data_IF_181667597465
#
_entry.id   IF_181667597465
#
_cell.length_a   1.000
_cell.length_b   1.000
_cell.length_c   1.000
_cell.angle_alpha   90.00
_cell.angle_beta   90.00
_cell.angle_gamma   90.00
#
_symmetry.space_group_name_H-M   'P 1'
#
loop_
_entity.id
_entity.type
_entity.pdbx_description
1 polymer ?
#
# COMPACT_ATOMS: atom_id res chain seq x y z
N UNK A 1 -5.57 -14.69 26.73
CA UNK A 1 -6.68 -14.77 25.42
C UNK A 1 -7.63 -13.96 24.73
N UNK A 2 -7.74 -12.79 26.19
CA UNK A 2 -8.91 -11.74 25.76
C UNK A 2 -8.12 -10.51 25.25
N UNK A 3 -6.57 -10.90 25.09
CA UNK A 3 -5.79 -9.32 24.65
C UNK A 3 -5.23 -9.44 23.41
N UNK A 4 -5.84 -11.33 23.02
CA UNK A 4 -5.17 -11.21 21.36
C UNK A 4 -6.49 -10.99 20.63
N UNK A 5 -7.99 -11.35 21.26
CA UNK A 5 -9.02 -10.63 20.78
C UNK A 5 -9.35 -9.50 20.33
N UNK A 6 -8.64 -8.82 21.57
CA UNK A 6 -8.70 -7.23 21.45
C UNK A 6 -8.29 -6.59 20.59
N UNK A 7 -7.10 -6.88 20.65
CA UNK A 7 -6.04 -6.69 19.33
C UNK A 7 -6.04 -6.72 18.04
N UNK A 8 -7.01 -7.79 17.28
CA UNK A 8 -7.21 -8.21 16.42
C UNK A 8 -8.85 -7.51 15.78
N UNK A 9 -9.50 -7.26 16.65
CA UNK A 9 -10.57 -6.32 16.72
C UNK A 9 -10.31 -4.50 16.54
N UNK A 10 -8.77 -4.28 17.60
CA UNK A 10 -8.84 -2.79 17.36
C UNK A 10 -7.94 -2.52 15.83
N UNK A 11 -7.04 -3.48 15.16
CA UNK A 11 -6.33 -3.99 13.70
C UNK A 11 -6.91 -3.60 13.19
N UNK A 12 -9.14 -4.84 13.01
CA UNK A 12 -9.59 -4.55 12.36
C UNK A 12 -10.18 -3.10 11.86
N UNK A 13 -10.73 -2.53 12.87
CA UNK A 13 -11.17 -0.91 12.83
C UNK A 13 -10.32 -0.24 12.09
N UNK A 14 -9.21 -0.30 12.85
CA UNK A 14 -8.28 0.73 11.74
C UNK A 14 -7.99 0.52 10.12
N UNK A 15 -7.65 -0.78 9.96
CA UNK A 15 -7.91 -1.44 8.47
C UNK A 15 -9.23 -0.92 8.18
N UNK A 16 -10.41 -0.82 8.48
CA UNK A 16 -11.68 -1.07 7.58
C UNK A 16 -11.71 0.64 7.73
N UNK A 17 -10.97 1.59 8.83
CA UNK A 17 -11.14 2.62 8.87
C UNK A 17 -10.33 3.35 7.48
N UNK A 18 -9.09 2.82 6.97
CA UNK A 18 -8.41 2.95 6.08
C UNK A 18 -8.88 2.87 4.60
N UNK A 19 -10.32 1.90 4.74
CA UNK A 19 -10.59 1.56 3.50
C UNK A 19 -10.47 0.52 2.63
N UNK A 20 -9.41 -0.59 3.81
CA UNK A 20 -9.08 -1.69 3.09
C UNK A 20 -9.95 -2.64 2.91
N UNK A 21 -9.47 -3.23 1.32
CA UNK A 21 -10.10 -4.51 0.96
C UNK A 21 -10.41 -5.77 2.24
N UNK A 22 -11.65 -6.28 1.88
CA UNK A 22 -12.08 -6.84 3.39
C UNK A 22 -11.35 -8.10 3.28
N UNK A 23 -10.43 -8.86 2.30
CA UNK A 23 -9.86 -9.87 1.89
C UNK A 23 -8.33 -9.60 2.52
N UNK A 24 -7.80 -8.43 2.55
CA UNK A 24 -6.55 -7.89 3.34
C UNK A 24 -7.07 -7.63 5.05
N UNK A 25 -8.23 -7.26 5.14
CA UNK A 25 -8.49 -7.23 6.98
C UNK A 25 -8.80 -8.14 7.12
N UNK A 26 -9.31 -9.42 6.80
CA UNK A 26 -9.74 -10.92 7.26
C UNK A 26 -8.40 -11.80 7.30
N UNK A 27 -7.27 -11.34 6.48
CA UNK A 27 -5.78 -11.82 6.32
C UNK A 27 -5.62 -11.23 7.46
N UNK A 28 -5.29 -10.46 7.71
CA UNK A 28 -4.46 -9.75 8.80
C UNK A 28 -4.89 -9.86 10.45
N UNK A 29 -6.25 -9.80 10.23
CA UNK A 29 -6.76 -9.99 11.56
C UNK A 29 -7.38 -11.67 12.02
N UNK A 30 -7.55 -12.36 11.15
CA UNK A 30 -8.15 -13.41 10.89
C UNK A 30 -9.63 -13.74 11.11
N UNK A 31 -10.51 -12.47 11.11
CA UNK A 31 -11.86 -12.21 11.73
C UNK A 31 -12.47 -12.99 10.72
N UNK A 32 -13.93 -13.59 10.54
CA UNK A 32 -14.46 -13.64 9.10
C UNK A 32 -14.88 -12.54 8.25
N UNK A 33 -14.71 -12.91 6.98
CA UNK A 33 -15.36 -11.87 5.89
C UNK A 33 -17.19 -11.40 6.44
N UNK A 34 -17.23 -12.27 6.84
CA UNK A 34 -18.54 -11.71 7.39
C UNK A 34 -18.76 -10.89 8.37
N UNK A 35 -18.16 -10.86 9.40
CA UNK A 35 -18.34 -10.17 10.53
C UNK A 35 -17.82 -8.30 9.53
N UNK A 36 -16.46 -8.72 9.08
CA UNK A 36 -15.74 -7.55 8.62
C UNK A 36 -16.63 -6.96 7.41
N UNK A 37 -17.31 -7.72 6.84
CA UNK A 37 -18.46 -6.51 5.62
C UNK A 37 -19.68 -6.21 6.23
N UNK A 38 -19.94 -6.38 7.61
CA UNK A 38 -21.28 -5.86 8.31
C UNK A 38 -20.65 -4.96 9.41
N UNK A 39 -19.14 -4.84 9.69
CA UNK A 39 -18.55 -3.60 10.09
C UNK A 39 -18.23 -2.50 9.38
N UNK A 40 -17.94 -2.35 8.07
CA UNK A 40 -17.36 -1.53 7.29
C UNK A 40 -18.88 -0.95 6.49
N UNK A 41 -20.08 -1.92 6.47
CA UNK A 41 -21.25 -1.02 5.84
C UNK A 41 -21.52 -0.10 7.08
N UNK A 42 -21.83 -0.24 8.69
CA UNK A 42 -21.60 0.44 9.61
C UNK A 42 -20.79 1.68 9.92
N UNK A 43 -19.72 1.70 9.58
CA UNK A 43 -18.58 2.46 9.44
C UNK A 43 -18.73 3.54 8.59
N UNK A 44 -19.37 3.01 6.85
CA UNK A 44 -19.21 3.99 5.85
C UNK A 44 -20.45 3.95 5.21
N UNK A 45 -21.62 3.50 5.57
CA UNK A 45 -23.15 3.78 5.11
C UNK A 45 -23.01 3.20 3.85
N UNK A 46 -21.64 2.24 3.24
CA UNK A 46 -22.12 1.47 1.37
C UNK A 46 -21.23 0.28 2.00
N UNK A 47 -21.49 -0.27 0.50
CA UNK A 47 -20.80 -2.16 0.37
C UNK A 47 -19.02 -1.74 0.03
N UNK A 48 -18.47 -2.50 0.91
CA UNK A 48 -17.08 -2.42 0.56
C UNK A 48 -16.94 -2.75 -1.32
N UNK A 49 -16.15 -2.60 -1.87
CA UNK A 49 -15.22 -2.69 -2.80
C UNK A 49 -15.31 -4.13 -3.25
N UNK A 50 -16.09 -4.33 -4.47
CA UNK A 50 -15.88 -5.83 -5.38
C UNK A 50 -14.87 -5.50 -6.00
N UNK A 51 -14.14 -7.21 -6.08
CA UNK A 51 -13.17 -6.97 -7.58
C UNK A 51 -12.10 -7.55 -6.36
N UNK A 52 -11.00 -8.35 -7.04
CA UNK A 52 -9.91 -8.85 -6.07
C UNK A 52 -8.73 -7.88 -6.88
N UNK A 53 -7.75 -8.36 -5.52
CA UNK A 53 -6.35 -7.46 -5.27
C UNK A 53 -5.67 -7.07 -6.62
N UNK A 54 -4.94 -6.41 -7.12
CA UNK A 54 -4.25 -6.37 -7.79
C UNK A 54 -3.27 -7.59 -8.09
N UNK A 55 -3.16 -8.41 -9.03
CA UNK A 55 -1.98 -9.93 -9.35
C UNK A 55 -0.56 -9.49 -9.71
N UNK A 56 -0.73 -8.22 -10.30
CA UNK A 56 0.78 -7.90 -11.30
C UNK A 56 0.66 -6.49 -10.74
N UNK A 57 2.48 -6.18 -10.91
CA UNK A 57 3.38 -5.20 -10.69
C UNK A 57 2.97 -4.01 -11.78
N UNK A 58 2.92 -4.63 -12.95
CA UNK A 58 2.96 -3.68 -13.95
C UNK A 58 1.47 -2.80 -14.14
N UNK A 59 0.64 -2.61 -13.18
CA UNK A 59 -0.20 -1.79 -12.74
C UNK A 59 0.16 -0.23 -12.21
N UNK A 60 1.13 -0.38 -11.83
CA UNK A 60 1.82 0.59 -11.44
C UNK A 60 2.63 1.53 -12.13
N UNK A 61 2.85 1.20 -13.90
CA UNK A 61 3.66 1.20 -14.92
C UNK A 61 2.33 2.06 -15.69
N UNK A 62 1.08 2.37 -15.43
CA UNK A 62 -0.35 2.60 -16.26
C UNK A 62 0.22 4.25 -16.45
N UNK A 63 0.47 4.74 -15.30
CA UNK A 63 1.34 6.32 -15.82
C UNK A 63 2.02 6.85 -14.76
N UNK A 64 3.12 7.41 -15.08
CA UNK A 64 4.09 8.35 -14.73
C UNK A 64 3.92 8.73 -13.15
N UNK A 65 2.32 9.15 -12.49
CA UNK A 65 2.31 9.86 -11.58
C UNK A 65 2.01 8.22 -10.93
N UNK A 66 1.77 7.68 -10.98
CA UNK A 66 1.11 6.45 -10.19
C UNK A 66 2.69 5.61 -10.08
N UNK A 67 3.28 5.74 -10.88
CA UNK A 67 5.13 5.15 -11.04
C UNK A 67 5.61 6.22 -9.59
N UNK A 68 5.70 7.09 -9.97
CA UNK A 68 5.83 8.02 -8.67
C UNK A 68 5.55 8.14 -7.40
N UNK A 69 4.38 7.95 -7.43
CA UNK A 69 3.75 7.73 -5.96
C UNK A 69 3.84 6.58 -4.94
N UNK A 70 3.84 5.49 -6.17
CA UNK A 70 4.55 4.17 -5.87
C UNK A 70 5.94 4.11 -5.20
N UNK A 71 6.63 4.72 -6.38
CA UNK A 71 8.20 4.86 -6.10
C UNK A 71 8.48 5.43 -4.23
N UNK A 72 7.56 6.50 -4.01
CA UNK A 72 7.34 7.50 -2.47
C UNK A 72 6.65 6.96 -1.92
N UNK A 73 5.97 5.84 -1.98
CA UNK A 73 5.22 4.99 -0.93
C UNK A 73 6.58 3.93 -0.13
N UNK A 74 6.75 3.40 -1.31
CA UNK A 74 8.02 2.61 -0.84
C UNK A 74 9.07 2.96 -0.59
N UNK A 75 9.40 4.17 -0.43
CA UNK A 75 10.46 4.67 0.16
C UNK A 75 10.43 5.08 1.86
N UNK A 76 8.22 5.41 1.60
CA UNK A 76 8.04 5.59 3.16
C UNK A 76 7.92 4.15 3.90
N UNK A 77 7.73 3.11 3.12
CA UNK A 77 7.89 1.95 3.43
C UNK A 77 8.80 1.21 4.41
N UNK A 78 10.12 1.64 3.46
CA UNK A 78 11.28 1.24 4.07
C UNK A 78 11.85 1.91 4.89
N UNK A 79 11.69 3.07 4.97
CA UNK A 79 12.20 4.12 6.57
C UNK A 79 11.54 3.50 7.87
N UNK A 80 10.34 2.87 7.36
CA UNK A 80 9.69 2.21 9.30
C UNK A 80 9.82 1.24 9.58
N UNK A 81 10.21 1.54 10.81
CA UNK A 81 11.23 0.45 11.73
C UNK A 81 10.03 -0.51 12.02
N UNK A 82 9.04 -0.37 12.19
CA UNK A 82 8.36 -1.62 12.75
C UNK A 82 8.28 -2.85 12.00
N UNK A 83 8.69 -4.36 12.99
CA UNK A 83 8.63 -5.52 12.51
C UNK A 83 7.32 -5.76 12.14
N UNK A 84 6.36 -5.39 12.22
CA UNK A 84 5.54 -6.39 11.75
C UNK A 84 4.92 -5.33 10.85
N UNK A 85 4.36 -6.66 10.14
CA UNK A 85 4.58 -6.29 8.45
C UNK A 85 3.20 -4.87 8.48
N UNK A 86 1.74 -5.67 9.09
CA UNK A 86 0.80 -4.67 8.88
C UNK A 86 0.68 -3.24 9.10
N UNK A 87 1.63 -3.20 10.75
CA UNK A 87 1.85 -1.83 11.09
C UNK A 87 2.42 -1.52 10.14
N UNK A 88 4.07 -1.55 10.42
CA UNK A 88 4.56 -0.49 8.97
C UNK A 88 4.13 -0.63 7.67
N UNK A 89 2.97 -1.47 6.90
CA UNK A 89 2.03 -0.86 5.75
C UNK A 89 1.57 0.47 6.50
N UNK A 90 0.65 0.23 7.63
CA UNK A 90 -0.32 1.36 7.86
C UNK A 90 0.18 2.50 8.12
N UNK A 91 1.43 2.89 8.95
CA UNK A 91 2.35 3.45 9.22
C UNK A 91 2.98 4.62 8.27
N UNK A 92 3.57 3.49 7.16
CA UNK A 92 3.83 4.07 6.11
C UNK A 92 3.20 5.12 4.84
N UNK A 93 1.86 4.23 5.10
CA UNK A 93 0.87 4.67 4.14
C UNK A 93 0.03 5.90 4.72
N UNK A 94 0.12 5.95 6.14
CA UNK A 94 -0.65 7.68 7.21
C UNK A 94 0.60 8.39 6.24
N UNK A 95 2.06 8.19 6.52
CA UNK A 95 2.71 9.09 6.08
C UNK A 95 2.91 9.91 4.34
N UNK A 96 2.70 8.49 4.22
CA UNK A 96 2.79 9.09 2.37
C UNK A 96 1.42 9.71 1.83
N UNK A 97 0.29 8.68 2.56
CA UNK A 97 -0.91 9.82 2.62
C UNK A 97 -1.72 11.18 2.97
N UNK A 98 -0.71 11.61 3.67
CA UNK A 98 -0.75 13.00 4.73
C UNK A 98 0.34 14.02 3.37
N UNK A 99 1.23 13.29 2.71
CA UNK A 99 2.18 13.95 2.60
C UNK A 99 1.44 14.44 0.96
N UNK A 100 1.07 13.55 0.23
CA UNK A 100 0.11 13.81 -1.19
C UNK A 100 -0.66 14.84 -0.70
N UNK A 101 -1.55 14.97 0.29
CA UNK A 101 -3.01 15.98 0.33
C UNK A 101 -2.13 17.29 0.64
N UNK A 102 -0.75 17.30 1.69
CA UNK A 102 -0.39 18.35 1.97
C UNK A 102 0.21 18.96 1.00
N UNK A 103 0.82 18.64 0.22
CA UNK A 103 2.06 18.65 -0.60
C UNK A 103 1.47 18.89 -2.30
N UNK A 104 0.54 18.04 -2.55
CA UNK A 104 0.43 17.90 -4.09
C UNK A 104 -1.23 19.04 -4.38
N UNK A 105 -1.72 18.94 -2.64
CA UNK A 105 -3.27 19.20 -2.88
C UNK A 105 -4.86 18.37 -3.34
N UNK A 106 -3.84 17.39 -3.84
CA UNK A 106 -4.60 16.28 -4.40
C UNK A 106 -4.92 15.09 -3.48
N UNK A 107 -6.02 14.18 -4.25
CA UNK A 107 -6.02 12.98 -3.23
C UNK A 107 -5.11 11.83 -3.64
N UNK A 108 -4.51 10.96 -2.71
CA UNK A 108 -3.92 9.95 -2.88
C UNK A 108 -4.19 8.94 -4.00
N UNK A 109 -3.55 9.05 -5.25
CA UNK A 109 -3.72 7.67 -6.58
C UNK A 109 -3.68 6.24 -5.85
N UNK A 110 -3.05 6.00 -4.76
CA UNK A 110 -2.70 4.87 -4.25
C UNK A 110 -4.12 4.74 -3.00
N UNK A 111 -4.73 3.26 -3.22
CA UNK A 111 -5.60 3.34 -2.06
C UNK A 111 -4.88 2.61 -0.87
N UNK A 112 -4.96 1.95 0.34
CA UNK A 112 -4.72 1.62 1.09
C UNK A 112 -4.28 0.22 0.39
N UNK A 113 -4.94 -0.58 -0.30
CA UNK A 113 -4.91 -2.07 -0.65
C UNK A 113 -3.86 -2.03 -1.69
N UNK A 114 -3.81 -1.26 -2.23
CA UNK A 114 -2.52 -1.03 -3.29
C UNK A 114 -1.57 -0.91 -2.65
N UNK A 115 -1.00 -0.16 -1.90
CA UNK A 115 0.12 0.22 -0.77
C UNK A 115 0.36 -0.83 -0.17
N UNK A 116 -0.37 -1.69 0.57
CA UNK A 116 0.35 -2.91 1.27
C UNK A 116 0.00 -4.09 0.10
N UNK A 117 -0.30 -3.94 -1.14
CA UNK A 117 0.00 -5.18 -2.03
C UNK A 117 1.88 -4.65 -2.79
N UNK A 118 1.51 -3.24 -3.15
CA UNK A 118 3.22 -2.68 -3.14
C UNK A 118 4.22 -3.07 -2.06
N UNK A 119 3.82 -3.03 -1.30
CA UNK A 119 4.69 -3.18 -0.05
C UNK A 119 5.19 -5.33 0.02
N UNK A 120 3.38 -5.96 -0.64
CA UNK A 120 4.00 -7.07 -0.14
C UNK A 120 5.22 -7.56 -1.18
N UNK A 121 4.81 -6.70 -2.81
CA UNK A 121 5.59 -7.32 -3.63
C UNK A 121 7.24 -6.51 -3.54
N UNK A 122 7.44 -5.36 -2.65
CA UNK A 122 8.59 -5.21 -2.39
C UNK A 122 9.40 -6.14 -1.69
N UNK A 123 8.79 -6.48 -0.25
CA UNK A 123 9.71 -7.63 0.51
C UNK A 123 9.49 -8.84 -0.04
N UNK A 124 8.94 -9.34 -1.26
CA UNK A 124 8.90 -10.47 -2.00
C UNK A 124 10.23 -10.42 -2.39
N UNK A 125 10.94 -8.90 -3.23
CA UNK A 125 12.00 -8.52 -3.77
C UNK A 125 11.20 -8.82 -5.33
N UNK A 126 9.91 -8.70 -5.60
CA UNK A 126 9.49 -8.55 -6.69
C UNK A 126 9.44 -7.04 -7.35
N UNK A 127 9.42 -6.22 -6.28
CA UNK A 127 9.96 -4.40 -6.59
C UNK A 127 11.04 -4.38 -5.97
N UNK A 128 11.86 -3.92 -6.88
CA UNK A 128 12.85 -2.92 -5.94
C UNK A 128 13.07 -1.51 -6.28
N UNK A 129 13.31 -0.62 -5.47
CA UNK A 129 13.67 0.81 -5.08
C UNK A 129 15.33 0.47 -5.33
N UNK A 130 15.69 0.79 -6.73
CA UNK A 130 17.06 1.28 -7.18
C UNK A 130 17.10 2.73 -7.58
N UNK A 131 18.39 2.90 -7.86
CA UNK A 131 18.37 4.38 -8.50
C UNK A 131 18.61 4.64 -9.64
N UNK A 132 18.22 5.57 -10.77
CA UNK A 132 19.31 6.10 -11.76
C UNK A 132 20.15 6.05 -12.04
N UNK A 133 21.04 5.51 -12.89
CA UNK A 133 22.03 5.98 -13.41
C UNK A 133 22.31 6.99 -13.83
N UNK A 134 22.00 7.95 -14.55
CA UNK A 134 22.33 9.18 -14.68
C UNK A 134 21.49 9.94 -13.74
N UNK A 135 20.90 10.06 -13.63
CA UNK A 135 20.15 11.54 -12.18
C UNK A 135 20.52 10.77 -10.90
N UNK A 136 20.99 9.71 -10.24
CA UNK A 136 20.48 9.22 -9.47
C UNK A 136 19.42 8.88 -8.25
N UNK A 137 18.17 9.31 -8.62
CA UNK A 137 16.77 9.81 -8.21
C UNK A 137 16.31 8.04 -7.73
N UNK A 138 15.65 7.46 -6.36
CA UNK A 138 15.01 6.79 -6.64
C UNK A 138 13.98 6.01 -7.76
N UNK A 139 14.34 5.25 -7.77
CA UNK A 139 12.83 4.57 -8.97
C UNK A 139 12.54 3.21 -8.43
N UNK A 140 11.22 2.81 -8.47
CA UNK A 140 10.48 1.42 -8.35
C UNK A 140 10.62 0.76 -9.76
N UNK A 141 11.01 -0.41 -9.74
CA UNK A 141 11.42 -0.97 -10.68
C UNK A 141 10.76 -2.56 -10.46
N UNK A 142 10.41 -3.54 -11.27
CA UNK A 142 9.94 -4.42 -11.46
C UNK A 142 11.18 -5.32 -11.54
N UNK A 143 11.68 -6.75 -10.89
CA UNK A 143 13.41 -7.83 -10.76
C UNK A 143 13.17 -8.26 -12.14
N UNK A 144 12.38 -8.12 -13.15
CA UNK A 144 12.47 -8.96 -14.34
C UNK A 144 12.56 -7.69 -15.39
N UNK A 145 13.11 -6.52 -15.04
CA UNK A 145 12.63 -5.25 -15.83
C UNK A 145 13.51 -3.90 -15.52
N UNK A 146 14.72 -4.55 -15.16
CA UNK A 146 15.74 -3.45 -14.30
C UNK A 146 15.95 -2.80 -16.07
N UNK A 147 15.55 -1.72 -15.93
CA UNK A 147 16.10 -0.95 -16.82
C UNK A 147 17.58 0.28 -16.00
N UNK A 148 18.02 0.79 -16.34
CA UNK A 148 19.58 1.56 -15.96
C UNK A 148 18.84 2.71 -15.77
N UNK A 149 17.95 3.25 -16.95
CA UNK A 149 17.72 4.58 -16.86
C UNK A 149 16.38 5.22 -16.10
N UNK A 150 15.77 5.79 -15.89
CA UNK A 150 14.70 6.73 -15.29
C UNK A 150 14.14 6.84 -16.45
N UNK A 151 12.24 6.70 -16.57
CA UNK A 151 11.86 7.31 -18.00
C UNK A 151 12.10 8.99 -18.02
N UNK A 152 12.36 9.96 -16.78
CA UNK A 152 12.71 11.19 -16.99
C UNK A 152 13.67 11.21 -17.43
N UNK A 153 15.08 10.75 -17.39
CA UNK A 153 16.25 10.58 -18.34
C UNK A 153 16.28 10.30 -19.49
N UNK A 154 15.52 9.44 -19.96
CA UNK A 154 15.19 8.57 -21.17
C UNK A 154 14.47 9.61 -22.01
N UNK A 155 13.53 10.79 -21.57
CA UNK A 155 12.93 11.45 -22.38
C UNK A 155 14.29 12.71 -23.03
#
# INVERSE_FOLDING_TARGET
>A
MILNTLNRHALAIELLSLKARISIVAKETGLSPAILRKAFVVMHQRSPSCGSLKTSPQFISKSFSLLKESTFYIFCFRIESDPDFCRRSINAYRHYSTYIKTVSNTAPLLDFSDAWVISKWSDTGILKLVRCNHCRSAKLVNNGLEQNVCCVCKC
#
